data_IF_533695474069
#
_entry.id   IF_533695474069
#
_cell.length_a   1.000
_cell.length_b   1.000
_cell.length_c   1.000
_cell.angle_alpha   90.00
_cell.angle_beta   90.00
_cell.angle_gamma   90.00
#
_symmetry.space_group_name_H-M   'P 1'
#
loop_
_entity.id
_entity.type
_entity.pdbx_description
1 polymer ?
#
# COMPACT_ATOMS: atom_id res chain seq x y z
N UNK A 1 45.39 63.12 -15.60
CA UNK A 1 44.90 64.06 -16.50
C UNK A 1 43.38 64.07 -16.19
N UNK A 2 42.87 64.51 -15.73
CA UNK A 2 41.72 65.64 -15.99
C UNK A 2 40.64 65.23 -16.48
N UNK A 3 39.50 65.08 -16.17
CA UNK A 3 38.12 65.98 -15.74
C UNK A 3 37.17 65.74 -16.81
N UNK A 4 35.53 66.46 -17.14
CA UNK A 4 35.23 66.84 -16.27
C UNK A 4 33.81 67.06 -16.80
N UNK A 5 32.92 66.66 -16.83
CA UNK A 5 31.57 67.41 -16.13
C UNK A 5 30.06 66.74 -16.84
N UNK A 6 29.39 66.73 -16.08
CA UNK A 6 28.28 67.88 -14.79
C UNK A 6 27.00 68.80 -15.97
N UNK A 7 25.94 68.20 -15.53
CA UNK A 7 24.52 69.01 -14.81
C UNK A 7 23.62 68.30 -14.49
N UNK A 8 23.13 68.63 -14.21
CA UNK A 8 22.36 68.75 -12.75
C UNK A 8 20.74 68.88 -12.12
N UNK A 9 20.40 68.26 -11.14
CA UNK A 9 18.60 68.50 -10.88
C UNK A 9 18.36 68.04 -9.75
N UNK A 10 18.71 69.31 -8.23
CA UNK A 10 18.32 69.18 -7.05
C UNK A 10 17.30 68.74 -6.75
N UNK A 11 16.98 68.37 -5.45
CA UNK A 11 16.28 68.12 -4.65
C UNK A 11 16.64 67.91 -3.40
N UNK A 12 15.84 68.55 -2.24
CA UNK A 12 16.50 68.86 -1.04
C UNK A 12 16.06 68.43 0.00
N UNK A 13 16.98 67.99 1.10
CA UNK A 13 16.35 66.99 2.73
C UNK A 13 15.84 68.47 3.71
N UNK A 14 14.70 67.82 4.21
CA UNK A 14 14.28 68.25 5.16
C UNK A 14 14.33 67.14 6.61
N UNK A 15 14.65 67.53 7.62
CA UNK A 15 14.55 66.88 8.90
C UNK A 15 13.13 67.51 9.26
N UNK A 16 12.63 66.75 10.41
CA UNK A 16 11.52 67.35 11.14
C UNK A 16 11.57 66.28 11.82
N UNK A 17 12.30 66.11 13.10
CA UNK A 17 11.67 65.52 14.39
C UNK A 17 9.90 65.99 15.05
N UNK A 18 9.47 65.30 15.33
CA UNK A 18 8.19 65.53 16.08
C UNK A 18 7.60 64.10 17.03
N UNK A 19 7.76 63.56 18.47
CA UNK A 19 6.74 64.24 19.26
C UNK A 19 6.10 63.74 19.24
N UNK A 20 5.80 62.45 20.20
CA UNK A 20 4.37 61.27 20.17
C UNK A 20 3.34 62.30 20.38
N UNK A 21 2.13 62.41 19.89
CA UNK A 21 0.59 62.73 20.64
C UNK A 21 0.11 62.37 21.65
N UNK A 22 -0.28 63.22 22.73
CA UNK A 22 -0.79 62.36 24.04
C UNK A 22 -2.31 62.07 23.68
N UNK A 23 -2.94 61.24 24.48
CA UNK A 23 -4.23 61.21 24.40
C UNK A 23 -5.04 62.41 24.68
N UNK A 24 -5.97 62.47 23.87
CA UNK A 24 -7.03 63.71 24.10
C UNK A 24 -8.32 62.80 24.66
N UNK A 25 -8.73 63.01 25.74
CA UNK A 25 -9.67 62.41 26.32
C UNK A 25 -11.03 63.63 25.74
N UNK A 26 -12.23 63.28 25.18
CA UNK A 26 -13.36 63.74 25.05
C UNK A 26 -14.24 63.68 25.97
N UNK A 27 -15.06 64.41 25.83
CA UNK A 27 -15.98 64.23 27.54
C UNK A 27 -17.71 63.43 26.53
N UNK A 28 -17.82 62.60 26.90
CA UNK A 28 -19.06 62.25 26.27
C UNK A 28 -20.03 62.55 27.50
N UNK A 29 -21.29 63.53 26.71
CA UNK A 29 -22.17 63.89 27.66
C UNK A 29 -23.34 62.68 27.87
N UNK A 30 -23.68 62.63 29.34
CA UNK A 30 -24.76 61.46 29.53
C UNK A 30 -26.43 61.97 28.75
N UNK A 31 -26.76 60.95 28.07
CA UNK A 31 -28.08 61.02 27.56
C UNK A 31 -29.39 60.94 28.28
N UNK A 32 -30.03 61.53 27.98
CA UNK A 32 -31.17 62.01 29.04
C UNK A 32 -31.96 60.94 29.25
N UNK A 33 -32.55 60.42 30.18
CA UNK A 33 -33.43 59.38 30.54
C UNK A 33 -34.82 59.21 29.93
N UNK A 34 -34.60 57.77 29.07
CA UNK A 34 -36.15 57.70 28.43
C UNK A 34 -36.50 56.36 29.28
N UNK A 35 -37.65 56.47 29.24
CA UNK A 35 -38.00 54.97 30.02
C UNK A 35 -37.80 53.70 29.35
N UNK A 36 -36.90 52.79 30.18
CA UNK A 36 -36.41 51.63 29.73
C UNK A 36 -37.71 50.75 29.45
N UNK A 37 -38.28 50.36 28.36
CA UNK A 37 -39.26 49.22 28.33
C UNK A 37 -38.32 47.81 28.74
N UNK A 38 -39.19 47.34 29.59
CA UNK A 38 -38.78 46.04 29.96
C UNK A 38 -38.54 44.95 29.50
N UNK A 39 -37.32 44.73 29.27
CA UNK A 39 -36.55 43.58 28.73
C UNK A 39 -37.17 42.38 29.46
N UNK A 40 -37.29 41.31 28.12
CA UNK A 40 -37.82 40.21 28.03
C UNK A 40 -36.69 39.42 29.16
N UNK A 41 -37.24 38.74 30.10
CA UNK A 41 -36.55 37.44 31.11
C UNK A 41 -36.18 36.70 30.27
N UNK A 42 -34.43 36.49 30.99
CA UNK A 42 -33.79 35.03 29.40
C UNK A 42 -34.00 33.92 29.80
N UNK A 43 -34.80 32.85 29.05
CA UNK A 43 -35.59 31.56 28.75
C UNK A 43 -34.28 31.00 29.29
N UNK A 44 -33.95 30.25 30.16
CA UNK A 44 -33.41 28.76 30.40
C UNK A 44 -32.73 28.30 29.51
N UNK A 45 -31.25 28.09 28.86
CA UNK A 45 -31.09 27.39 28.35
C UNK A 45 -31.87 25.75 27.84
N UNK A 46 -32.08 25.78 26.56
CA UNK A 46 -33.27 25.11 26.08
C UNK A 46 -31.84 23.41 26.25
N UNK A 47 -32.57 22.38 26.75
CA UNK A 47 -31.61 21.29 27.12
C UNK A 47 -31.29 20.58 25.70
N UNK A 48 -30.28 20.64 25.31
CA UNK A 48 -29.49 19.78 24.10
C UNK A 48 -30.27 18.34 24.11
N UNK A 49 -30.80 17.93 22.78
CA UNK A 49 -31.54 16.28 23.42
C UNK A 49 -30.17 15.31 23.58
N UNK A 50 -30.36 14.45 24.62
CA UNK A 50 -29.75 13.54 24.85
C UNK A 50 -29.16 13.13 23.14
N UNK A 51 -27.78 12.81 23.22
CA UNK A 51 -27.18 11.63 22.39
C UNK A 51 -27.99 10.61 21.98
N UNK A 52 -28.50 10.71 20.90
CA UNK A 52 -28.84 9.12 20.52
C UNK A 52 -27.95 7.77 20.64
N UNK A 53 -28.44 6.85 21.62
CA UNK A 53 -28.31 5.76 21.73
C UNK A 53 -27.55 4.99 20.41
N UNK A 54 -26.01 5.43 20.22
CA UNK A 54 -25.70 4.86 18.50
C UNK A 54 -26.15 3.25 18.41
N UNK A 55 -26.65 2.58 17.20
CA UNK A 55 -27.01 1.61 17.07
C UNK A 55 -26.62 0.28 17.62
N UNK A 56 -26.44 -0.63 18.20
CA UNK A 56 -25.65 -1.60 18.83
C UNK A 56 -25.40 -2.11 17.75
N UNK A 57 -23.74 -2.29 17.55
CA UNK A 57 -23.01 -2.97 16.62
C UNK A 57 -23.78 -4.34 16.18
N UNK A 58 -24.20 -4.87 14.83
CA UNK A 58 -24.66 -5.88 14.54
C UNK A 58 -23.78 -6.84 14.95
N UNK A 59 -24.21 -8.07 15.52
CA UNK A 59 -23.32 -9.09 16.06
C UNK A 59 -22.38 -9.16 14.39
N UNK A 60 -21.39 -9.90 15.10
CA UNK A 60 -20.30 -10.34 13.75
C UNK A 60 -21.12 -11.78 12.87
N UNK A 61 -20.94 -12.14 12.14
CA UNK A 61 -21.65 -13.18 10.91
C UNK A 61 -20.73 -14.43 11.78
N UNK A 62 -22.00 -15.30 11.82
CA UNK A 62 -21.57 -16.59 12.25
C UNK A 62 -20.54 -17.20 11.08
N UNK A 63 -18.95 -17.64 11.57
CA UNK A 63 -18.49 -18.70 11.35
C UNK A 63 -18.09 -19.82 11.48
N UNK A 64 -17.83 -20.45 10.16
CA UNK A 64 -17.72 -22.17 9.84
C UNK A 64 -16.91 -22.22 11.48
N UNK A 65 -16.68 -24.26 11.54
CA UNK A 65 -16.05 -24.46 12.64
C UNK A 65 -14.14 -24.49 12.00
N UNK A 66 -14.59 -24.81 10.97
CA UNK A 66 -13.28 -25.09 9.58
C UNK A 66 -12.58 -23.12 9.92
N UNK A 67 -13.19 -22.34 9.62
CA UNK A 67 -12.54 -21.11 9.83
C UNK A 67 -12.12 -20.20 11.41
N UNK A 68 -12.59 -21.10 11.80
CA UNK A 68 -12.79 -20.87 13.86
C UNK A 68 -11.24 -21.29 14.08
N UNK A 69 -10.68 -22.70 13.34
CA UNK A 69 -9.83 -23.64 13.82
C UNK A 69 -8.70 -23.25 13.18
N UNK A 70 -8.75 -22.49 11.79
CA UNK A 70 -7.74 -21.71 10.74
C UNK A 70 -7.44 -19.98 11.51
N UNK A 71 -8.13 -19.29 12.37
CA UNK A 71 -7.94 -19.09 13.04
C UNK A 71 -7.37 -18.63 14.09
N UNK A 72 -7.46 -19.52 14.85
CA UNK A 72 -6.62 -19.96 16.39
C UNK A 72 -5.31 -20.87 15.58
N UNK A 73 -5.14 -21.34 14.65
CA UNK A 73 -3.85 -21.77 14.25
C UNK A 73 -2.81 -20.23 13.61
N UNK A 74 -3.56 -19.89 12.92
CA UNK A 74 -2.67 -18.53 12.41
C UNK A 74 -2.50 -17.41 13.61
N UNK A 75 -3.34 -17.58 14.69
CA UNK A 75 -2.84 -16.70 16.07
C UNK A 75 -1.98 -17.24 16.32
N UNK A 76 -1.85 -18.54 16.65
CA UNK A 76 -0.73 -19.10 17.26
C UNK A 76 0.54 -18.66 16.03
N UNK A 77 0.52 -19.33 14.71
CA UNK A 77 1.46 -19.03 13.62
C UNK A 77 2.01 -17.98 14.18
N UNK A 78 1.69 -16.47 14.26
CA UNK A 78 2.10 -15.18 14.35
C UNK A 78 2.72 -15.09 15.48
N UNK A 79 2.05 -15.20 16.76
CA UNK A 79 2.38 -15.37 17.98
C UNK A 79 3.78 -16.20 17.96
N UNK A 80 4.23 -17.28 17.37
CA UNK A 80 5.10 -17.82 17.62
C UNK A 80 6.38 -16.74 16.63
N UNK A 81 6.02 -16.62 15.26
CA UNK A 81 6.69 -16.03 14.91
C UNK A 81 7.20 -14.39 15.36
N UNK A 82 6.20 -13.42 16.20
CA UNK A 82 6.46 -12.41 16.60
C UNK A 82 7.35 -12.92 17.74
N UNK A 83 7.68 -13.63 18.46
CA UNK A 83 8.34 -14.40 19.59
C UNK A 83 10.04 -14.55 19.17
N UNK A 84 9.77 -14.82 18.17
CA UNK A 84 11.38 -15.20 17.61
C UNK A 84 11.36 -13.73 16.90
N UNK A 85 11.07 -12.68 16.93
CA UNK A 85 11.73 -11.48 16.46
C UNK A 85 11.37 -11.58 15.18
N UNK A 86 10.84 -12.29 14.55
CA UNK A 86 10.24 -12.03 12.84
C UNK A 86 8.73 -11.47 12.93
N UNK A 87 8.64 -11.19 11.51
CA UNK A 87 7.24 -10.07 11.00
C UNK A 87 7.74 -9.12 11.50
N UNK A 88 8.62 -8.48 11.31
CA UNK A 88 9.47 -6.88 11.54
C UNK A 88 9.09 -5.75 10.70
N UNK A 89 8.11 -5.08 11.25
CA UNK A 89 7.39 -4.04 10.17
C UNK A 89 8.43 -2.93 10.03
N UNK A 90 9.95 -2.55 10.56
CA UNK A 90 11.10 -1.51 10.63
C UNK A 90 11.59 -1.50 9.11
N UNK A 91 11.48 -2.24 8.56
CA UNK A 91 11.93 -2.40 7.04
C UNK A 91 13.29 -2.36 6.49
N UNK A 92 14.03 -3.08 7.61
CA UNK A 92 15.60 -3.29 7.23
C UNK A 92 16.51 -1.76 8.61
N UNK A 93 17.32 -2.29 8.87
CA UNK A 93 18.40 -1.18 9.19
C UNK A 93 20.06 -1.77 9.29
N UNK A 94 20.52 -1.07 10.32
CA UNK A 94 21.90 -1.60 10.05
C UNK A 94 22.57 -2.84 9.80
N UNK A 95 21.46 -4.06 10.61
CA UNK A 95 21.82 -5.07 10.95
C UNK A 95 21.57 -6.04 9.88
N UNK A 96 20.46 -5.43 8.52
CA UNK A 96 20.52 -6.27 7.67
C UNK A 96 20.73 -5.39 5.73
N UNK A 97 22.61 -4.96 5.89
CA UNK A 97 23.15 -4.43 5.63
C UNK A 97 22.97 -5.03 3.61
N UNK A 98 22.54 -4.67 2.76
CA UNK A 98 23.22 -5.35 1.15
C UNK A 98 23.73 -4.37 0.50
N UNK A 99 23.92 -4.90 -0.53
CA UNK A 99 25.26 -4.59 -1.62
C UNK A 99 24.12 -4.01 -2.76
N UNK A 100 25.00 -2.76 -4.23
CA UNK A 100 24.19 -3.08 -5.54
C UNK A 100 24.08 -4.45 -5.99
N UNK A 101 25.38 -5.20 -6.05
CA UNK A 101 25.37 -6.50 -6.35
C UNK A 101 24.66 -7.43 -5.51
N UNK A 102 24.26 -7.86 -4.58
CA UNK A 102 22.78 -8.62 -4.07
C UNK A 102 21.68 -7.99 -4.53
N UNK A 103 21.49 -6.51 -4.40
CA UNK A 103 19.89 -5.98 -5.21
C UNK A 103 19.86 -6.60 -6.40
N UNK A 104 21.10 -6.30 -7.22
CA UNK A 104 20.75 -6.88 -8.95
C UNK A 104 20.79 -8.13 -8.86
N UNK A 105 21.38 -8.68 -8.05
CA UNK A 105 21.00 -10.49 -8.27
C UNK A 105 19.80 -10.72 -7.61
N UNK A 106 19.28 -10.49 -6.55
CA UNK A 106 17.65 -10.78 -5.83
C UNK A 106 16.94 -9.90 -6.70
N UNK A 107 16.78 -8.88 -7.68
CA UNK A 107 16.32 -8.56 -8.48
C UNK A 107 16.11 -9.28 -9.78
N UNK A 108 16.69 -10.23 -9.77
CA UNK A 108 17.03 -11.10 -11.30
C UNK A 108 16.31 -12.70 -11.13
N UNK A 109 16.62 -12.99 -9.81
CA UNK A 109 15.56 -14.17 -9.03
C UNK A 109 14.72 -13.93 -8.82
N UNK A 110 14.15 -12.48 -8.34
CA UNK A 110 12.36 -11.79 -7.77
C UNK A 110 11.81 -11.63 -9.03
N UNK A 111 12.61 -10.92 -9.98
CA UNK A 111 11.40 -10.11 -11.40
C UNK A 111 11.38 -11.37 -12.14
N UNK A 112 12.58 -12.21 -12.07
CA UNK A 112 13.03 -13.04 -14.01
C UNK A 112 13.01 -14.30 -13.78
N UNK A 113 12.08 -14.71 -12.57
CA UNK A 113 11.69 -16.07 -12.43
C UNK A 113 10.58 -16.35 -12.05
N UNK A 114 9.54 -17.37 -12.27
CA UNK A 114 7.94 -17.56 -11.91
C UNK A 114 8.55 -18.63 -11.05
N UNK A 115 7.46 -18.73 -9.84
CA UNK A 115 7.78 -19.33 -8.71
C UNK A 115 7.01 -21.12 -8.85
N UNK A 116 5.81 -20.89 -9.33
CA UNK A 116 5.13 -22.27 -9.44
C UNK A 116 5.30 -22.51 -11.62
N UNK A 117 5.40 -23.94 -11.52
CA UNK A 117 4.96 -24.33 -13.09
C UNK A 117 3.94 -25.07 -12.73
N UNK A 118 3.31 -25.19 -14.24
CA UNK A 118 2.51 -26.33 -14.31
C UNK A 118 2.44 -28.13 -14.14
N UNK A 119 2.21 -28.64 -13.08
CA UNK A 119 2.11 -29.91 -13.30
C UNK A 119 1.03 -30.64 -13.53
N UNK A 120 0.68 -31.14 -14.76
CA UNK A 120 -0.66 -31.77 -14.92
C UNK A 120 -1.56 -30.86 -14.23
N UNK A 121 -2.38 -31.04 -13.81
CA UNK A 121 -3.18 -30.26 -12.81
C UNK A 121 -3.30 -29.27 -11.77
N UNK A 122 -1.86 -29.73 -11.27
CA UNK A 122 -1.73 -28.89 -10.19
C UNK A 122 -0.86 -27.75 -10.31
N UNK A 123 -0.18 -26.51 -9.33
CA UNK A 123 0.85 -26.11 -9.35
C UNK A 123 2.32 -26.32 -8.80
N UNK A 124 3.10 -26.37 -9.20
CA UNK A 124 4.35 -27.13 -7.90
C UNK A 124 5.32 -25.85 -7.85
N UNK A 125 5.89 -25.63 -6.99
CA UNK A 125 7.07 -24.45 -6.94
C UNK A 125 7.98 -24.94 -7.39
N UNK A 126 8.80 -24.12 -8.36
CA UNK A 126 9.74 -24.54 -9.00
C UNK A 126 10.21 -22.53 -9.93
N UNK A 127 11.63 -22.51 -9.17
CA UNK A 127 11.62 -21.31 -9.70
C UNK A 127 12.46 -21.59 -11.80
N UNK A 128 11.56 -21.09 -12.31
CA UNK A 128 11.89 -21.45 -13.50
C UNK A 128 12.07 -19.86 -14.29
N UNK A 129 13.01 -19.41 -15.26
CA UNK A 129 13.40 -18.51 -15.77
C UNK A 129 12.26 -17.58 -16.40
N UNK A 130 11.98 -16.70 -16.46
CA UNK A 130 10.69 -16.05 -16.94
C UNK A 130 11.09 -14.66 -17.70
N UNK A 131 10.15 -14.39 -17.64
CA UNK A 131 10.33 -12.72 -19.02
C UNK A 131 9.47 -11.71 -17.65
N UNK A 132 10.78 -10.30 -18.37
CA UNK A 132 9.73 -9.57 -17.30
C UNK A 132 8.47 -9.23 -17.09
N UNK A 133 7.86 -9.29 -16.32
CA UNK A 133 6.53 -9.02 -16.54
C UNK A 133 5.97 -7.66 -15.74
N UNK A 134 5.30 -6.44 -16.03
CA UNK A 134 4.36 -5.82 -15.40
C UNK A 134 3.75 -4.71 -15.78
N UNK A 135 2.70 -3.93 -14.88
CA UNK A 135 1.57 -2.99 -15.58
C UNK A 135 2.68 -1.93 -16.77
N UNK A 136 1.71 -1.57 -17.27
CA UNK A 136 1.67 -0.11 -18.24
C UNK A 136 0.83 0.43 -18.18
N UNK A 137 -0.40 0.28 -17.31
CA UNK A 137 -1.69 0.87 -17.14
C UNK A 137 -1.58 1.26 -15.96
N UNK A 138 -2.23 2.34 -15.59
CA UNK A 138 -2.86 2.64 -14.53
C UNK A 138 -3.46 1.08 -13.65
N UNK A 139 -3.65 1.21 -12.34
CA UNK A 139 -3.84 0.19 -11.78
C UNK A 139 -4.88 0.35 -10.74
N UNK A 140 -6.29 -0.21 -10.93
CA UNK A 140 -7.67 0.13 -10.22
C UNK A 140 -7.43 -0.47 -9.21
N UNK A 141 -7.50 -0.52 -7.95
CA UNK A 141 -7.67 -1.91 -6.82
C UNK A 141 -9.15 -2.00 -6.45
N UNK A 142 -9.68 -2.84 -6.55
CA UNK A 142 -10.98 -3.24 -5.58
C UNK A 142 -10.82 -4.55 -4.92
N UNK A 143 -11.62 -3.53 -3.91
CA UNK A 143 -11.30 -4.68 -2.57
C UNK A 143 -12.33 -5.52 -2.21
N UNK A 144 -12.49 -6.91 -2.35
CA UNK A 144 -13.94 -7.35 -1.89
C UNK A 144 -13.58 -8.35 -0.61
N UNK A 145 -14.74 -8.17 0.43
CA UNK A 145 -14.84 -9.40 1.58
C UNK A 145 -15.43 -10.19 1.60
N UNK A 146 -15.43 -11.28 2.16
CA UNK A 146 -16.24 -12.54 2.14
C UNK A 146 -17.56 -11.72 3.18
N UNK A 147 -19.04 -12.58 2.78
CA UNK A 147 -19.93 -11.95 3.74
C UNK A 147 -19.59 -12.70 5.45
N UNK A 148 -18.50 -13.46 5.86
CA UNK A 148 -18.31 -13.65 7.10
C UNK A 148 -16.88 -12.66 7.87
N UNK A 149 -16.49 -11.92 6.87
CA UNK A 149 -15.69 -11.38 7.36
C UNK A 149 -15.90 -9.70 8.18
N UNK A 150 -15.66 -9.72 9.45
CA UNK A 150 -15.96 -8.46 10.62
C UNK A 150 -16.03 -6.85 9.84
N UNK A 151 -17.03 -5.90 9.97
CA UNK A 151 -16.94 -5.20 9.75
C UNK A 151 -15.85 -4.32 10.03
N UNK A 152 -15.66 -4.50 11.32
CA UNK A 152 -14.21 -3.80 11.81
C UNK A 152 -12.90 -4.32 11.21
N UNK A 153 -13.05 -5.30 10.82
CA UNK A 153 -11.71 -5.80 9.83
C UNK A 153 -11.80 -5.27 8.34
N UNK A 154 -13.00 -5.52 8.09
CA UNK A 154 -12.76 -4.62 6.44
C UNK A 154 -12.20 -3.03 6.66
N UNK A 155 -12.84 -2.83 7.68
CA UNK A 155 -12.23 -1.29 7.45
C UNK A 155 -10.75 -0.84 7.24
N UNK A 156 -10.17 -1.88 8.81
CA UNK A 156 -8.74 -1.49 8.56
C UNK A 156 -8.13 -2.09 7.39
N UNK A 157 -8.85 -3.25 6.75
CA UNK A 157 -7.57 -4.03 5.58
C UNK A 157 -8.04 -2.88 4.41
N UNK A 158 -9.00 -2.38 4.37
CA UNK A 158 -9.45 -1.13 3.16
C UNK A 158 -8.20 -0.36 3.20
N UNK A 159 -8.14 0.38 4.58
CA UNK A 159 -7.14 1.03 5.09
C UNK A 159 -5.23 0.64 4.24
N UNK A 160 -5.46 -0.26 5.03
CA UNK A 160 -3.90 -1.04 4.99
C UNK A 160 -3.92 -1.18 3.18
N UNK A 161 -4.45 -1.69 2.75
CA UNK A 161 -4.57 -1.68 1.11
C UNK A 161 -4.08 -0.44 0.50
N UNK A 162 -5.02 0.59 0.82
CA UNK A 162 -5.17 2.01 0.21
C UNK A 162 -3.94 2.79 0.76
N UNK A 163 -3.32 2.45 1.79
CA UNK A 163 -2.07 3.38 2.36
C UNK A 163 -1.00 2.60 1.54
N UNK A 164 -1.18 1.51 1.47
CA UNK A 164 -0.11 0.50 0.43
C UNK A 164 -0.10 0.94 -0.94
N UNK A 165 -1.29 0.80 -1.61
CA UNK A 165 -1.48 1.51 -2.65
C UNK A 165 -0.54 2.86 -2.95
N UNK A 166 -0.72 3.41 -2.39
CA UNK A 166 -0.63 4.95 -2.46
C UNK A 166 1.29 5.03 -2.34
N UNK A 167 1.29 4.28 -1.52
CA UNK A 167 3.00 3.91 -1.07
C UNK A 167 3.75 3.08 -2.62
N UNK A 168 3.28 2.01 -2.87
CA UNK A 168 3.85 1.51 -4.41
C UNK A 168 3.54 2.54 -5.57
N UNK A 169 2.14 3.33 -5.25
CA UNK A 169 2.50 4.29 -6.62
C UNK A 169 3.57 5.12 -6.94
N UNK A 170 3.87 5.90 -5.45
CA UNK A 170 5.41 6.91 -5.67
C UNK A 170 6.56 5.95 -5.66
N UNK A 171 6.19 4.38 -5.59
CA UNK A 171 7.78 3.76 -5.86
C UNK A 171 7.82 3.52 -7.22
N UNK A 172 6.75 3.26 -7.85
CA UNK A 172 7.16 2.64 -9.33
C UNK A 172 6.50 3.61 -10.41
N UNK A 173 5.65 4.91 -9.60
CA UNK A 173 5.42 5.99 -10.79
C UNK A 173 3.99 5.28 -11.56
N UNK A 174 3.75 4.12 -11.24
CA UNK A 174 2.43 3.67 -11.50
C UNK A 174 1.36 4.33 -11.31
N UNK A 175 0.16 4.75 -11.51
CA UNK A 175 -0.87 5.41 -11.22
C UNK A 175 -1.66 4.15 -10.35
N UNK A 176 -2.03 4.52 -9.06
CA UNK A 176 -2.47 2.65 -8.35
C UNK A 176 -3.58 3.10 -7.49
N UNK A 177 -5.12 3.02 -7.32
CA UNK A 177 -5.86 3.80 -6.65
C UNK A 177 -6.84 2.22 -6.22
N UNK A 178 -7.79 2.79 -5.03
CA UNK A 178 -8.71 1.86 -4.58
C UNK A 178 -10.18 2.66 -5.81
N UNK A 179 -10.84 1.38 -5.90
CA UNK A 179 -12.44 1.99 -6.78
C UNK A 179 -13.28 1.04 -6.24
N UNK A 180 -14.09 1.81 -6.36
CA UNK A 180 -15.48 1.24 -5.43
C UNK A 180 -15.89 0.27 -6.73
N UNK A 181 -15.72 0.85 -8.09
CA UNK A 181 -16.65 -0.58 -9.09
C UNK A 181 -15.27 -1.72 -9.45
N UNK A 182 -15.98 -2.68 -10.29
CA UNK A 182 -14.74 -3.05 -11.07
C UNK A 182 -13.12 -2.94 -10.87
N UNK A 183 -11.83 -3.44 -10.55
CA UNK A 183 -10.61 -3.26 -10.86
C UNK A 183 -9.98 -3.98 -11.89
N UNK A 184 -8.65 -3.73 -11.82
CA UNK A 184 -7.56 -4.15 -12.82
C UNK A 184 -7.16 -5.64 -11.94
N UNK A 185 -7.17 -5.05 -10.70
CA UNK A 185 -6.62 -6.03 -9.45
C UNK A 185 -7.55 -6.18 -8.49
N UNK A 186 -7.95 -7.14 -8.40
CA UNK A 186 -9.16 -7.47 -6.99
C UNK A 186 -8.04 -8.13 -6.29
N UNK A 187 -8.32 -7.64 -5.18
CA UNK A 187 -8.06 -8.15 -3.77
C UNK A 187 -9.21 -8.46 -2.80
N UNK A 188 -9.24 -9.57 -2.53
CA UNK A 188 -9.85 -10.60 -1.95
C UNK A 188 -9.54 -11.12 -0.46
N UNK A 189 -10.85 -10.66 0.26
CA UNK A 189 -9.80 -11.00 2.17
C UNK A 189 -11.10 -12.01 2.17
N UNK A 190 -10.99 -13.18 1.68
CA UNK A 190 -12.22 -14.23 1.94
C UNK A 190 -11.97 -15.21 3.47
N UNK A 191 -12.66 -15.71 3.94
CA UNK A 191 -12.82 -16.19 5.48
C UNK A 191 -13.03 -17.97 4.47
N UNK A 192 -12.76 -19.26 5.04
CA UNK A 192 -12.46 -20.57 4.16
C UNK A 192 -14.27 -20.72 3.92
N UNK A 193 -15.49 -20.48 4.13
CA UNK A 193 -16.66 -21.08 3.78
C UNK A 193 -17.36 -19.99 2.88
N UNK A 194 -16.05 -18.59 3.08
CA UNK A 194 -16.73 -17.40 1.72
C UNK A 194 -16.01 -17.73 0.25
N UNK A 195 -14.66 -17.91 0.71
CA UNK A 195 -13.54 -18.79 -0.34
C UNK A 195 -14.05 -20.06 -1.13
N UNK A 196 -14.67 -20.81 -0.48
CA UNK A 196 -15.05 -22.54 -1.16
C UNK A 196 -16.37 -22.51 -2.31
N UNK A 197 -17.11 -21.10 -1.73
CA UNK A 197 -18.40 -20.38 -2.86
C UNK A 197 -17.47 -19.48 -3.83
N UNK A 198 -16.29 -18.91 -3.88
CA UNK A 198 -15.89 -17.96 -4.91
C UNK A 198 -15.61 -18.71 -6.87
N UNK A 199 -15.64 -19.65 -6.62
CA UNK A 199 -15.13 -20.42 -8.12
C UNK A 199 -16.10 -19.44 -9.33
N UNK A 200 -17.76 -19.64 -9.25
CA UNK A 200 -18.47 -18.95 -10.34
C UNK A 200 -17.13 -17.30 -10.73
N UNK A 201 -17.45 -17.25 -9.32
CA UNK A 201 -17.18 -15.22 -9.48
C UNK A 201 -15.72 -15.24 -9.90
N UNK A 202 -14.81 -15.55 -9.58
CA UNK A 202 -13.19 -16.01 -9.92
C UNK A 202 -13.42 -16.62 -11.25
N UNK A 203 -14.16 -16.88 -11.92
CA UNK A 203 -14.16 -17.56 -13.51
C UNK A 203 -14.76 -16.45 -14.53
N UNK A 204 -15.92 -15.18 -13.82
CA UNK A 204 -16.38 -14.40 -14.27
C UNK A 204 -15.93 -13.15 -14.42
N UNK A 205 -14.19 -13.45 -13.23
CA UNK A 205 -13.95 -12.46 -13.27
C UNK A 205 -12.86 -12.28 -13.98
N UNK A 206 -11.69 -13.81 -14.05
CA UNK A 206 -10.95 -13.83 -15.42
C UNK A 206 -11.55 -15.03 -16.35
N UNK A 207 -12.53 -14.56 -17.74
CA UNK A 207 -12.23 -15.77 -18.48
C UNK A 207 -11.08 -16.35 -18.85
N UNK A 208 -11.64 -17.91 -18.54
CA UNK A 208 -10.27 -18.71 -19.84
C UNK A 208 -9.46 -18.82 -18.68
N UNK A 209 -9.45 -18.69 -17.22
CA UNK A 209 -8.40 -19.13 -16.37
C UNK A 209 -8.11 -20.54 -16.19
N UNK A 210 -6.75 -20.84 -15.96
CA UNK A 210 -6.78 -21.75 -15.94
C UNK A 210 -7.45 -22.88 -14.85
N UNK A 211 -7.63 -24.30 -15.05
CA UNK A 211 -8.48 -25.34 -13.75
C UNK A 211 -7.03 -25.24 -12.52
N UNK A 212 -5.53 -25.67 -12.65
CA UNK A 212 -5.41 -24.82 -11.31
C UNK A 212 -4.79 -24.18 -11.08
N UNK A 213 -4.95 -22.76 -11.75
CA UNK A 213 -5.06 -21.47 -10.86
C UNK A 213 -6.53 -21.45 -10.45
N UNK A 214 -7.21 -22.00 -10.51
CA UNK A 214 -8.58 -21.78 -10.19
C UNK A 214 -8.45 -22.90 -8.69
N UNK A 215 -8.00 -24.40 -9.09
CA UNK A 215 -7.85 -25.01 -7.73
C UNK A 215 -7.13 -24.48 -6.70
N UNK A 216 -5.65 -23.75 -6.87
CA UNK A 216 -4.30 -22.96 -5.95
C UNK A 216 -5.69 -22.14 -5.20
N UNK A 217 -6.52 -21.13 -5.96
CA UNK A 217 -7.49 -20.31 -4.86
C UNK A 217 -8.49 -21.01 -4.11
N UNK A 218 -9.01 -22.31 -4.37
CA UNK A 218 -9.90 -23.02 -4.05
C UNK A 218 -9.43 -23.72 -2.85
N UNK A 219 -8.26 -24.65 -3.14
CA UNK A 219 -8.07 -25.12 -1.95
C UNK A 219 -6.51 -25.02 -1.64
N UNK A 220 -6.05 -23.79 -1.62
CA UNK A 220 -4.92 -23.28 -1.15
C UNK A 220 -4.61 -24.37 0.64
N UNK A 221 -3.47 -24.87 0.25
CA UNK A 221 -2.60 -25.74 1.77
C UNK A 221 -2.56 -24.46 2.73
N UNK A 222 -3.07 -25.26 4.31
CA UNK A 222 -2.97 -23.78 5.26
C UNK A 222 -1.56 -23.52 5.53
N UNK A 223 -0.37 -24.14 4.41
CA UNK A 223 1.37 -23.21 4.89
C UNK A 223 1.14 -22.06 3.69
N UNK A 224 -0.26 -22.20 2.69
CA UNK A 224 -0.03 -21.02 1.55
C UNK A 224 -0.84 -20.36 2.91
N UNK A 225 -0.50 -18.83 3.11
CA UNK A 225 -0.91 -17.87 4.19
C UNK A 225 -1.77 -17.45 2.74
N UNK A 226 -0.63 -16.94 2.29
CA UNK A 226 -2.10 -15.86 0.65
C UNK A 226 -1.70 -16.76 -0.76
N UNK A 227 -2.13 -15.73 -1.83
CA UNK A 227 -1.68 -16.26 -3.27
C UNK A 227 -2.51 -15.15 -4.24
N UNK A 228 -1.33 -14.79 -4.87
CA UNK A 228 -1.70 -13.84 -6.32
C UNK A 228 -1.34 -14.47 -7.29
N UNK A 229 -2.05 -14.05 -8.34
CA UNK A 229 -2.53 -14.80 -10.19
C UNK A 229 -2.24 -13.38 -10.42
N UNK A 230 -1.26 -12.85 -11.75
CA UNK A 230 -1.33 -11.89 -12.52
C UNK A 230 -1.51 -12.54 -13.81
N UNK A 231 -2.10 -11.89 -14.37
CA UNK A 231 -2.45 -12.69 -15.99
C UNK A 231 -2.27 -11.06 -16.98
N UNK A 232 -1.77 -11.62 -18.01
CA UNK A 232 -1.47 -10.95 -19.42
C UNK A 232 -2.75 -11.12 -20.32
N UNK A 233 -2.71 -10.07 -21.39
CA UNK A 233 -3.66 -10.53 -22.76
C UNK A 233 -2.39 -11.35 -23.39
N UNK A 234 -3.19 -12.28 -24.51
CA UNK A 234 -2.75 -12.58 -25.24
C UNK A 234 -1.58 -13.42 -25.05
N UNK A 235 -0.97 -13.46 -24.35
CA UNK A 235 0.09 -14.43 -23.77
C UNK A 235 1.34 -13.33 -23.34
N UNK A 236 1.20 -11.82 -23.49
CA UNK A 236 1.92 -10.90 -23.49
C UNK A 236 3.06 -11.06 -22.28
N UNK A 237 3.69 -9.71 -22.26
CA UNK A 237 4.14 -9.53 -20.61
C UNK A 237 4.23 -8.22 -20.11
N UNK A 238 2.94 -7.55 -20.45
CA UNK A 238 2.19 -6.36 -19.81
C UNK A 238 1.24 -7.60 -19.21
N UNK A 239 0.53 -6.88 -17.93
CA UNK A 239 -0.15 -7.09 -17.20
C UNK A 239 -1.48 -6.06 -17.30
N UNK A 240 -2.18 -7.78 -17.48
CA UNK A 240 -4.16 -6.75 -17.65
C UNK A 240 -4.39 -7.05 -16.31
N UNK A 241 -4.60 -7.72 -15.48
CA UNK A 241 -5.56 -8.21 -14.58
C UNK A 241 -4.51 -8.94 -13.67
N UNK A 242 -4.47 -8.95 -12.25
CA UNK A 242 -4.37 -9.93 -11.15
C UNK A 242 -5.35 -9.94 -10.00
N UNK A 243 -5.48 -10.90 -9.23
CA UNK A 243 -6.25 -11.20 -8.35
C UNK A 243 -5.82 -12.19 -7.37
N UNK A 244 -5.45 -11.00 -6.25
CA UNK A 244 -4.95 -11.51 -4.57
C UNK A 244 -5.85 -11.93 -3.96
N UNK A 245 -5.67 -13.53 -3.49
CA UNK A 245 -6.76 -14.27 -2.15
C UNK A 245 -5.48 -13.84 -0.64
N UNK A 246 -6.39 -13.16 0.33
CA UNK A 246 -5.70 -12.84 1.50
C UNK A 246 -6.84 -13.69 2.49
N UNK A 247 -6.52 -14.70 3.63
CA UNK A 247 -7.49 -15.53 4.22
C UNK A 247 -7.98 -14.55 5.21
N UNK A 248 -9.09 -14.17 5.35
CA UNK A 248 -9.83 -13.42 6.70
C UNK A 248 -9.31 -13.78 7.28
N UNK A 249 -8.92 -15.16 8.10
CA UNK A 249 -8.36 -15.95 9.86
C UNK A 249 -7.28 -15.15 10.05
N UNK A 250 -6.52 -14.83 9.47
CA UNK A 250 -5.19 -14.05 9.32
C UNK A 250 -4.88 -13.15 10.71
N UNK A 251 -4.63 -13.24 11.88
CA UNK A 251 -4.56 -12.12 12.88
C UNK A 251 -3.72 -11.17 12.03
N UNK A 252 -3.79 -9.86 12.88
CA UNK A 252 -3.98 -8.33 11.80
C UNK A 252 -2.31 -8.20 11.14
N UNK A 253 -1.33 -8.54 12.23
CA UNK A 253 0.11 -8.24 11.25
C UNK A 253 0.59 -9.22 10.67
N UNK A 254 0.13 -10.65 10.03
CA UNK A 254 0.07 -11.48 9.66
C UNK A 254 -0.62 -11.25 8.39
N UNK A 255 -2.31 -10.89 8.60
CA UNK A 255 -3.08 -10.30 7.04
C UNK A 255 -2.62 -9.43 6.57
N UNK A 256 -1.63 -7.94 7.24
CA UNK A 256 -0.99 -7.35 6.96
C UNK A 256 0.47 -7.53 5.74
N UNK A 257 1.16 -8.38 6.19
CA UNK A 257 2.08 -9.14 5.68
C UNK A 257 1.90 -9.73 4.36
N UNK A 258 0.84 -10.41 3.98
CA UNK A 258 0.08 -11.09 3.05
C UNK A 258 -0.70 -9.79 2.53
N UNK A 259 -1.01 -8.69 2.71
CA UNK A 259 -0.75 -7.40 2.13
C UNK A 259 -0.06 -6.94 1.14
N UNK A 260 0.97 -6.66 1.72
CA UNK A 260 2.33 -6.52 1.72
C UNK A 260 3.18 -7.21 0.17
N UNK A 261 2.81 -8.22 0.82
CA UNK A 261 3.31 -9.40 -0.08
C UNK A 261 2.76 -9.52 -1.49
N UNK A 262 1.31 -10.01 -1.36
CA UNK A 262 0.74 -9.85 -2.74
C UNK A 262 0.66 -9.22 -3.46
N UNK A 263 0.61 -7.63 -2.97
CA UNK A 263 0.54 -6.57 -3.60
C UNK A 263 1.64 -6.38 -4.48
N UNK A 264 2.84 -5.90 -3.87
CA UNK A 264 4.08 -6.21 -4.30
C UNK A 264 4.60 -7.37 -5.35
N UNK A 265 4.28 -8.56 -5.42
CA UNK A 265 3.92 -9.57 -5.82
C UNK A 265 3.21 -9.67 -7.30
N UNK A 266 2.04 -9.10 -7.34
CA UNK A 266 1.15 -8.71 -7.84
C UNK A 266 1.54 -7.75 -9.09
N UNK A 267 2.46 -6.48 -8.56
CA UNK A 267 3.32 -5.81 -9.57
C UNK A 267 4.18 -6.24 -10.47
N UNK A 268 4.45 -7.40 -10.73
CA UNK A 268 5.80 -8.22 -10.95
C UNK A 268 6.79 -9.08 -10.64
N UNK A 269 6.70 -8.59 -9.18
CA UNK A 269 8.26 -9.34 -8.10
C UNK A 269 7.56 -10.61 -7.66
N UNK A 270 7.49 -11.60 -8.98
CA UNK A 270 6.55 -13.14 -9.18
C UNK A 270 7.20 -14.34 -8.17
N UNK A 271 8.19 -14.03 -8.01
CA UNK A 271 8.92 -15.04 -7.39
C UNK A 271 9.58 -14.70 -5.90
N UNK A 272 10.00 -16.23 -4.78
CA UNK A 272 10.57 -15.33 -3.89
C UNK A 272 11.77 -16.44 -3.77
N UNK A 273 13.17 -16.22 -3.16
CA UNK A 273 14.03 -15.72 -3.38
C UNK A 273 14.79 -16.44 -1.59
N UNK A 274 14.85 -17.80 -0.97
CA UNK A 274 15.99 -17.16 0.42
C UNK A 274 17.34 -16.89 0.59
N UNK A 275 17.87 -16.11 -0.75
CA UNK A 275 18.72 -15.47 -0.11
C UNK A 275 19.03 -13.69 -0.16
N UNK A 276 17.31 -13.54 -0.47
CA UNK A 276 16.86 -12.31 -0.90
C UNK A 276 17.08 -11.52 0.68
N UNK A 277 17.46 -11.71 1.73
CA UNK A 277 17.68 -10.93 2.98
C UNK A 277 18.44 -9.76 2.72
N UNK A 278 17.52 -8.23 3.26
CA UNK A 278 16.40 -8.17 3.91
C UNK A 278 15.47 -7.74 2.56
N UNK A 279 14.23 -9.03 2.96
CA UNK A 279 12.67 -9.12 1.89
C UNK A 279 11.75 -9.60 2.55
N UNK A 280 10.39 -9.15 2.39
CA UNK A 280 9.60 -10.16 2.12
C UNK A 280 9.49 -11.31 1.51
N UNK A 281 10.28 -11.48 0.16
CA UNK A 281 10.31 -12.30 -1.23
C UNK A 281 11.55 -13.13 -0.79
N UNK A 282 11.57 -13.95 0.84
CA UNK A 282 12.65 -14.64 1.18
C UNK A 282 11.74 -15.64 1.97
N UNK A 283 10.90 -15.67 2.24
CA UNK A 283 9.98 -17.05 2.72
C UNK A 283 10.44 -17.26 4.13
N UNK A 284 10.86 -16.56 4.66
CA UNK A 284 11.70 -16.85 6.39
C UNK A 284 10.89 -15.91 7.04
N UNK A 285 9.75 -14.98 6.73
CA UNK A 285 9.26 -14.09 7.95
C UNK A 285 9.63 -13.29 8.23
N UNK A 286 11.11 -13.09 8.35
CA UNK A 286 11.49 -11.93 9.30
C UNK A 286 11.00 -10.78 8.76
N UNK A 287 10.73 -10.52 8.08
CA UNK A 287 10.01 -9.21 7.52
C UNK A 287 8.54 -9.58 7.19
N UNK A 288 7.95 -8.76 7.99
CA UNK A 288 6.26 -8.44 7.72
C UNK A 288 5.96 -6.98 7.21
N UNK A 289 6.53 -6.79 6.65
CA UNK A 289 6.48 -5.36 5.54
C UNK A 289 7.79 -4.93 5.09
N UNK A 290 7.12 -4.33 3.57
CA UNK A 290 8.25 -4.17 2.54
C UNK A 290 8.93 -2.98 3.39
N UNK A 291 10.39 -3.77 3.18
CA UNK A 291 11.85 -3.41 3.24
C UNK A 291 12.30 -2.47 2.28
N UNK A 292 13.48 -1.74 2.78
CA UNK A 292 13.92 -0.82 1.85
C UNK A 292 14.50 -1.59 0.25
N UNK A 293 15.13 -2.88 1.32
CA UNK A 293 15.90 -3.25 -0.49
C UNK A 293 14.47 -3.97 -1.18
N UNK A 294 13.57 -4.14 -0.84
CA UNK A 294 12.01 -4.20 -1.58
C UNK A 294 11.76 -3.05 -2.47
N UNK A 295 11.56 -2.06 -1.73
CA UNK A 295 11.48 -0.59 -2.40
C UNK A 295 12.38 -0.25 -3.79
N UNK A 296 14.10 -0.74 -3.36
CA UNK A 296 14.32 -0.49 -4.44
C UNK A 296 14.38 -1.32 -5.92
N UNK A 297 13.98 -2.93 -5.61
CA UNK A 297 13.68 -4.10 -6.29
C UNK A 297 12.42 -3.20 -7.08
N UNK A 298 11.22 -2.71 -6.27
CA UNK A 298 9.84 -2.16 -7.15
C UNK A 298 10.66 -1.05 -7.91
N UNK A 299 11.70 0.07 -7.66
CA UNK A 299 11.70 0.93 -8.26
C UNK A 299 12.83 0.32 -9.46
N UNK A 300 13.60 -0.37 -9.51
CA UNK A 300 14.07 -1.12 -10.27
C UNK A 300 12.98 -1.67 -11.43
N UNK A 301 12.42 -2.58 -10.95
CA UNK A 301 11.07 -2.94 -12.13
C UNK A 301 10.29 -2.32 -12.66
N UNK A 302 10.38 -0.83 -12.31
CA UNK A 302 10.03 -0.03 -12.84
C UNK A 302 10.88 0.97 -13.82
N UNK A 303 11.94 0.76 -13.79
CA UNK A 303 13.16 1.78 -14.64
C UNK A 303 12.49 1.64 -15.98
N UNK A 304 12.57 2.66 -16.94
CA UNK A 304 12.31 2.78 -18.54
C UNK A 304 13.37 2.60 -19.14
N UNK A 305 14.29 1.71 -18.65
CA UNK A 305 15.58 1.04 -19.16
C UNK A 305 15.09 -0.86 -19.19
N UNK A 306 13.87 -0.82 -18.30
CA UNK A 306 13.96 -2.17 -18.29
C UNK A 306 12.37 -2.24 -18.91
N UNK A 307 12.02 -2.99 -19.99
CA UNK A 307 10.82 -3.22 -20.83
C UNK A 307 9.76 -4.55 -20.14
N UNK A 308 8.74 -4.91 -20.61
CA UNK A 308 8.02 -5.99 -20.50
C UNK A 308 9.07 -6.69 -21.83
N UNK A 309 8.55 -8.26 -21.56
CA UNK A 309 8.72 -9.35 -22.36
C UNK A 309 10.91 -9.22 -22.23
N UNK A 310 11.57 -8.32 -21.72
CA UNK A 310 13.16 -9.08 -21.53
C UNK A 310 13.63 -10.23 -21.04
N UNK A 311 14.47 -10.86 -21.33
CA UNK A 311 14.84 -12.29 -20.46
C UNK A 311 15.94 -11.68 -19.60
N UNK A 312 15.90 -12.86 -18.80
CA UNK A 312 16.96 -12.54 -17.37
C UNK A 312 18.23 -12.72 -18.36
N UNK A 313 18.82 -12.41 -19.17
CA UNK A 313 20.25 -12.63 -20.40
C UNK A 313 19.84 -11.40 -20.70
N UNK A 314 19.15 -10.25 -20.78
CA UNK A 314 18.87 -8.98 -21.73
C UNK A 314 18.88 -7.87 -20.48
N UNK A 315 17.89 -8.50 -19.32
CA UNK A 315 17.78 -7.53 -18.25
C UNK A 315 18.94 -7.15 -17.22
N UNK A 316 19.54 -8.60 -17.28
CA UNK A 316 20.69 -9.03 -15.94
C UNK A 316 21.87 -7.63 -16.08
N UNK A 317 22.48 -7.23 -17.26
CA UNK A 317 23.04 -5.90 -17.04
C UNK A 317 22.99 -4.94 -17.06
N UNK A 318 21.65 -4.78 -17.49
CA UNK A 318 20.49 -3.33 -17.17
C UNK A 318 20.37 -3.05 -16.21
N UNK A 319 19.96 -4.19 -14.88
CA UNK A 319 19.71 -4.69 -13.78
C UNK A 319 20.97 -4.20 -12.82
N UNK A 320 21.99 -4.60 -13.07
CA UNK A 320 22.88 -4.33 -12.55
C UNK A 320 23.53 -2.63 -12.65
N UNK A 321 23.33 -2.01 -13.52
CA UNK A 321 23.68 -0.84 -13.56
C UNK A 321 22.70 -0.10 -12.66
N UNK A 322 21.26 -0.15 -12.82
CA UNK A 322 20.26 0.26 -12.39
C UNK A 322 21.20 -0.09 -10.63
N UNK A 323 21.01 -1.33 -10.45
CA UNK A 323 21.52 -1.47 -8.69
C UNK A 323 22.22 -0.47 -8.02
N UNK A 324 23.57 -0.34 -9.11
CA UNK A 324 24.89 0.71 -8.29
C UNK A 324 24.36 2.45 -8.59
N UNK A 325 23.39 2.60 -8.85
CA UNK A 325 23.18 3.99 -9.00
C UNK A 325 22.05 4.45 -8.18
N UNK A 326 21.49 3.47 -7.65
CA UNK A 326 20.38 3.61 -6.72
C UNK A 326 20.73 3.05 -5.20
N UNK A 327 21.99 2.36 -5.43
CA UNK A 327 22.77 2.34 -3.98
C UNK A 327 23.94 3.28 -3.71
N UNK A 328 25.00 3.44 -4.65
CA UNK A 328 26.30 4.16 -4.96
C UNK A 328 25.64 5.91 -5.15
N UNK A 329 24.42 5.88 -5.55
CA UNK A 329 23.94 7.52 -5.79
C UNK A 329 23.97 8.17 -4.21
N UNK A 330 24.48 7.83 -3.20
CA UNK A 330 24.84 8.70 -2.20
C UNK A 330 26.05 9.25 -1.95
N UNK A 331 26.60 9.08 -3.09
CA UNK A 331 28.09 9.96 -3.06
C UNK A 331 27.95 11.22 -3.61
#
# INVERSE_FOLDING_TARGET
MRSLGMILGASVLAFAAGCAPEVELVPVTPPRNQPVAKAPTPSAPEATPAPQPRPAASPDPARSAASKALSQHYARLQSDLVTQGLLRGDGGGPDTPFTDTMLARNFIRIALYDEYVADGANLRAEATMSRLRRWETPIRMDVQFGETVPAKQRARDRNAVAAYAARLSRLTGVPIGQTAGEGNFSVLILNEEDRLGYEAKLKQMVPGIAESSVRAFLNPSRSTLCLVIAFSEDGGNTYSRAVALIRGEHPDMLRLACIHEELAQGMGLANDSPQARPSIFNDDEEFGLLTRHDELLLKMLYDPRLRPGMSAVEAAPIARRIAAELVGGNS
#
